data_IF_378533592964
#
_entry.id   IF_378533592964
#
_cell.length_a   1.000
_cell.length_b   1.000
_cell.length_c   1.000
_cell.angle_alpha   90.00
_cell.angle_beta   90.00
_cell.angle_gamma   90.00
#
_symmetry.space_group_name_H-M   'P 1'
#
loop_
_entity.id
_entity.type
_entity.pdbx_description
1 polymer ?
#
# COMPACT_ATOMS: atom_id res chain seq x y z
N UNK A 1 3.67 18.27 -15.10
CA UNK A 1 4.49 18.83 -14.49
C UNK A 1 5.49 17.68 -13.70
N UNK A 2 6.43 17.44 -13.62
CA UNK A 2 7.39 16.91 -12.96
C UNK A 2 7.94 17.47 -11.71
N UNK A 3 7.60 17.59 -10.56
CA UNK A 3 7.94 18.07 -9.84
C UNK A 3 8.73 17.17 -9.14
N UNK A 4 10.75 17.57 -9.00
CA UNK A 4 11.00 16.70 -8.33
C UNK A 4 11.20 17.51 -6.75
N UNK A 5 10.43 17.02 -5.82
CA UNK A 5 11.13 16.82 -4.29
C UNK A 5 12.53 17.07 -4.27
N UNK A 6 13.38 18.41 -3.49
CA UNK A 6 13.85 18.48 -3.02
C UNK A 6 14.45 17.26 -2.14
N UNK A 7 15.05 16.11 -2.07
CA UNK A 7 14.83 14.96 -1.33
C UNK A 7 15.67 15.57 0.08
N UNK A 8 15.07 16.02 1.16
CA UNK A 8 15.72 16.20 2.43
C UNK A 8 16.32 14.83 2.57
N UNK A 9 17.83 15.18 2.63
CA UNK A 9 19.32 14.20 3.14
C UNK A 9 18.85 13.95 4.80
N UNK A 10 17.98 13.40 5.14
CA UNK A 10 17.94 12.95 6.43
C UNK A 10 18.96 11.97 6.86
N UNK A 11 20.36 11.84 7.88
CA UNK A 11 21.23 11.20 7.75
C UNK A 11 19.98 9.76 8.41
N UNK A 12 19.02 9.91 9.44
CA UNK A 12 18.30 8.79 9.96
C UNK A 12 17.25 8.51 9.61
N UNK A 13 16.58 7.40 9.37
CA UNK A 13 15.57 7.05 8.74
C UNK A 13 14.65 7.08 9.99
N UNK A 14 13.39 8.01 10.33
CA UNK A 14 13.03 7.44 11.84
C UNK A 14 11.64 6.82 11.68
N UNK A 15 11.19 6.27 12.80
CA UNK A 15 10.44 5.60 12.58
C UNK A 15 8.99 4.77 12.44
N UNK A 16 8.60 4.36 11.04
CA UNK A 16 7.73 4.21 10.15
C UNK A 16 6.44 5.51 10.79
N UNK A 17 5.86 4.84 11.96
CA UNK A 17 4.69 5.97 12.62
C UNK A 17 5.56 7.15 12.78
N UNK A 18 6.45 7.82 12.45
CA UNK A 18 6.47 9.19 12.52
C UNK A 18 7.15 9.62 11.59
N UNK A 19 7.38 8.63 10.65
CA UNK A 19 7.30 9.10 8.60
C UNK A 19 6.08 9.33 8.06
N UNK A 20 5.23 7.99 8.22
CA UNK A 20 3.71 8.41 7.55
C UNK A 20 3.38 9.58 8.30
N UNK A 21 3.26 10.06 9.80
CA UNK A 21 2.58 10.80 9.71
C UNK A 21 3.03 12.60 9.55
N UNK A 22 3.97 12.55 9.42
CA UNK A 22 5.68 13.48 8.25
C UNK A 22 5.09 13.59 6.91
N UNK A 23 4.90 12.53 5.80
CA UNK A 23 4.42 12.45 4.71
C UNK A 23 3.42 13.27 4.49
N UNK A 24 2.08 12.58 5.91
CA UNK A 24 0.92 12.85 5.05
C UNK A 24 0.62 14.41 6.12
N UNK A 25 1.65 15.20 6.56
CA UNK A 25 1.59 16.43 6.46
C UNK A 25 1.86 17.03 5.62
N UNK A 26 2.92 16.68 4.89
CA UNK A 26 3.44 17.26 3.64
C UNK A 26 2.06 17.36 2.75
N UNK A 27 1.26 16.03 2.41
CA UNK A 27 -0.11 16.14 1.69
C UNK A 27 -1.31 16.43 1.85
N UNK A 28 -1.64 17.17 3.75
CA UNK A 28 -2.54 17.54 4.05
C UNK A 28 -2.53 18.32 4.56
N UNK A 29 -1.59 19.29 5.02
CA UNK A 29 -1.85 20.35 5.92
C UNK A 29 -1.77 21.83 5.38
N UNK A 30 -3.42 22.32 5.26
CA UNK A 30 -3.10 23.87 4.65
C UNK A 30 -2.02 24.60 4.71
N UNK A 31 -1.92 24.62 5.91
CA UNK A 31 -0.56 25.44 6.23
C UNK A 31 0.65 25.68 5.45
N UNK A 32 0.58 24.40 4.86
CA UNK A 32 1.96 23.89 3.85
C UNK A 32 1.89 24.58 2.08
N UNK A 33 1.96 25.36 2.07
CA UNK A 33 1.56 26.23 0.89
C UNK A 33 2.39 25.44 -0.20
N UNK A 34 3.26 25.15 -0.12
CA UNK A 34 4.51 24.67 -0.88
C UNK A 34 4.08 23.36 -1.49
N UNK A 35 3.42 22.18 -0.50
CA UNK A 35 2.98 20.94 -1.31
C UNK A 35 1.68 20.53 -0.51
N UNK A 36 0.79 20.79 -0.06
CA UNK A 36 -0.64 20.66 -0.16
C UNK A 36 -1.65 21.27 -1.19
N UNK A 37 -1.28 21.36 -2.12
CA UNK A 37 -1.78 21.65 -2.72
C UNK A 37 -3.51 21.44 -3.35
N UNK A 38 -3.74 20.11 -2.88
CA UNK A 38 -4.96 19.75 -3.25
C UNK A 38 -6.06 19.58 -1.56
N UNK A 39 -7.01 20.09 -1.68
CA UNK A 39 -8.12 20.41 -0.40
C UNK A 39 -8.87 19.01 -0.21
N UNK A 40 -8.56 18.61 0.88
CA UNK A 40 -9.51 17.50 0.97
C UNK A 40 -10.82 17.85 2.15
N UNK A 41 -11.86 17.43 1.92
CA UNK A 41 -12.61 17.43 3.12
C UNK A 41 -13.51 16.08 3.89
N UNK A 42 -13.51 15.84 4.90
CA UNK A 42 -14.09 14.87 5.84
C UNK A 42 -15.31 13.58 4.74
N UNK A 43 -16.34 14.67 3.80
CA UNK A 43 -16.79 14.14 2.97
C UNK A 43 -15.99 13.47 1.81
N UNK A 44 -15.25 14.17 0.91
CA UNK A 44 -14.70 13.14 0.15
C UNK A 44 -13.87 11.96 -0.06
N UNK A 45 -14.70 11.41 -1.14
CA UNK A 45 -13.95 9.48 -1.50
C UNK A 45 -12.89 10.32 -1.59
N UNK A 46 -11.83 8.95 -1.37
CA UNK A 46 -10.73 9.19 -1.66
C UNK A 46 -9.93 7.95 -2.14
N UNK A 47 -8.97 8.12 -2.95
CA UNK A 47 -8.76 6.84 -3.19
C UNK A 47 -6.73 6.91 -2.47
N UNK A 48 -6.58 5.93 -2.35
CA UNK A 48 -4.97 5.70 -1.26
C UNK A 48 -4.10 4.70 -2.34
N UNK A 49 -3.04 5.41 -2.77
CA UNK A 49 -1.93 4.20 -3.44
C UNK A 49 -0.65 4.97 -2.87
N UNK A 50 -0.24 3.47 -2.35
CA UNK A 50 1.08 3.42 -2.10
C UNK A 50 1.58 2.07 -3.07
N UNK A 51 2.84 3.22 -2.84
CA UNK A 51 4.13 2.68 -4.51
C UNK A 51 5.52 1.79 -3.29
N UNK A 52 5.63 0.54 -3.85
CA UNK A 52 6.95 0.14 -3.22
C UNK A 52 7.98 0.56 -4.53
N UNK A 53 8.74 1.14 -4.38
CA UNK A 53 10.03 0.90 -5.28
C UNK A 53 11.18 -0.15 -5.30
N UNK A 54 11.08 -1.29 -4.52
CA UNK A 54 10.93 -2.18 -5.20
C UNK A 54 12.18 -3.40 -3.59
N UNK A 55 12.03 -2.19 -2.90
CA UNK A 55 13.64 -2.69 -1.76
C UNK A 55 12.59 -3.14 -0.65
N UNK A 56 11.25 -3.20 -0.45
CA UNK A 56 10.21 -3.72 0.82
C UNK A 56 9.50 -4.82 0.15
N UNK A 57 9.35 -5.97 1.56
CA UNK A 57 8.73 -6.91 1.17
C UNK A 57 7.18 -6.31 1.25
N UNK A 58 6.46 -7.43 0.83
CA UNK A 58 5.03 -7.01 0.61
C UNK A 58 4.50 -7.35 2.38
N UNK A 59 5.21 -7.86 3.09
CA UNK A 59 4.75 -7.84 4.80
C UNK A 59 4.94 -6.15 5.28
N UNK A 60 5.95 -5.50 4.59
CA UNK A 60 6.57 -4.65 5.45
C UNK A 60 5.83 -3.30 4.41
N UNK A 61 5.40 -3.74 2.99
CA UNK A 61 4.39 -2.73 2.66
C UNK A 61 2.93 -2.86 2.98
N UNK A 62 2.37 -3.97 3.58
CA UNK A 62 1.05 -4.14 3.95
C UNK A 62 1.42 -2.94 5.50
N UNK A 63 2.11 -3.55 6.41
CA UNK A 63 2.21 -2.84 7.39
C UNK A 63 2.81 -1.32 7.15
N UNK A 64 2.88 -0.67 6.16
CA UNK A 64 2.61 0.62 6.42
C UNK A 64 1.82 1.01 5.76
N UNK A 65 0.90 0.04 4.91
CA UNK A 65 -0.16 0.79 3.92
C UNK A 65 -2.02 0.65 5.03
N UNK A 66 -0.97 -0.30 6.16
CA UNK A 66 -2.52 -0.54 7.20
C UNK A 66 -1.62 0.89 8.47
N UNK A 67 -0.66 1.41 8.20
CA UNK A 67 -0.08 2.14 9.72
C UNK A 67 -0.86 3.80 8.83
N UNK A 68 -0.04 4.04 7.21
CA UNK A 68 -1.05 5.14 6.64
C UNK A 68 -2.71 5.28 6.73
N UNK A 69 -3.37 4.32 6.60
CA UNK A 69 -4.99 4.13 6.95
C UNK A 69 -4.66 4.82 8.13
N UNK A 70 -4.39 4.23 9.24
CA UNK A 70 -4.78 4.29 10.46
C UNK A 70 -4.42 6.02 10.97
N UNK A 71 -3.21 6.88 10.47
CA UNK A 71 -3.25 8.12 10.19
C UNK A 71 -4.36 8.79 9.46
N UNK A 72 -4.44 8.43 8.26
CA UNK A 72 -5.51 9.06 7.60
C UNK A 72 -6.87 9.10 8.35
N UNK A 73 -7.34 7.85 9.13
CA UNK A 73 -8.36 8.51 9.84
C UNK A 73 -8.29 8.66 11.17
N UNK A 74 -6.86 8.98 11.81
CA UNK A 74 -7.12 9.39 13.32
C UNK A 74 -6.98 10.77 13.27
N UNK A 75 -5.97 11.33 12.11
CA UNK A 75 -5.30 12.58 12.40
C UNK A 75 -6.00 13.49 11.44
N UNK A 76 -6.75 13.22 10.18
CA UNK A 76 -7.34 13.44 8.98
C UNK A 76 -8.29 13.28 8.74
N UNK A 77 -9.23 12.44 9.45
CA UNK A 77 -10.70 12.01 9.42
C UNK A 77 -10.62 11.79 8.06
N UNK A 78 -9.75 10.79 7.46
CA UNK A 78 -9.80 10.63 6.40
C UNK A 78 -10.05 8.73 6.22
N UNK A 79 -11.03 8.35 5.43
CA UNK A 79 -11.13 6.90 5.17
C UNK A 79 -11.12 6.56 3.55
N UNK A 80 -10.09 6.23 3.29
CA UNK A 80 -9.76 5.85 1.87
C UNK A 80 -11.03 4.77 1.04
N UNK A 81 -11.41 4.83 0.09
CA UNK A 81 -12.84 4.06 -0.13
C UNK A 81 -12.00 3.00 -1.22
N UNK A 82 -10.87 3.56 -1.66
CA UNK A 82 -10.01 2.44 -2.32
C UNK A 82 -8.65 2.45 -2.22
N UNK A 83 -7.77 1.24 -2.02
CA UNK A 83 -6.32 1.33 -1.54
C UNK A 83 -5.63 0.61 -2.30
N UNK A 84 -4.75 1.07 -3.10
CA UNK A 84 -3.56 0.46 -4.17
C UNK A 84 -2.16 0.42 -3.40
N UNK A 85 -1.86 -0.83 -2.99
CA UNK A 85 -0.72 -1.06 -2.00
C UNK A 85 0.09 -1.95 -3.51
N UNK A 86 1.29 -1.68 -4.12
CA UNK A 86 2.22 -2.69 -5.13
C UNK A 86 3.49 -1.51 -5.50
N UNK A 87 4.15 -2.75 -6.71
CA UNK A 87 5.15 -1.91 -6.96
C UNK A 87 4.55 -1.33 -8.25
N UNK A 88 4.00 -0.54 -8.47
CA UNK A 88 3.70 0.26 -9.95
C UNK A 88 4.66 0.95 -10.58
N UNK A 89 5.40 1.57 -9.69
CA UNK A 89 7.04 2.44 -10.45
C UNK A 89 7.84 1.60 -9.59
N UNK A 90 8.54 0.24 -9.81
CA UNK A 90 9.82 0.65 -9.44
C UNK A 90 11.41 0.21 -9.96
N UNK A 91 12.44 -0.25 -8.84
CA UNK A 91 13.50 -0.34 -9.34
C UNK A 91 13.86 -1.75 -8.53
N UNK A 92 15.10 -1.87 -9.38
CA UNK A 92 15.94 -3.41 -8.71
C UNK A 92 15.85 -3.58 -7.46
N UNK A 93 15.95 -2.42 -6.43
CA UNK A 93 16.04 -2.83 -4.82
C UNK A 93 15.72 -1.39 -4.45
N UNK A 94 15.51 -0.26 -4.85
CA UNK A 94 15.30 0.90 -3.81
C UNK A 94 14.52 1.03 -2.64
N UNK A 95 15.50 1.25 -1.54
CA UNK A 95 14.49 0.93 -0.18
C UNK A 95 13.88 2.35 -0.06
N UNK A 96 12.59 1.99 -0.16
CA UNK A 96 11.69 3.08 -0.01
C UNK A 96 9.88 2.92 -0.70
N UNK A 97 9.01 3.65 -0.82
CA UNK A 97 7.65 3.81 -0.84
C UNK A 97 7.34 5.23 -1.30
N UNK A 98 6.54 6.00 -2.15
CA UNK A 98 5.53 6.74 -2.14
C UNK A 98 4.20 6.61 -1.48
N UNK A 99 3.50 7.69 -0.93
CA UNK A 99 2.00 7.86 -1.13
C UNK A 99 1.39 8.94 -1.54
N UNK A 100 0.27 8.41 -1.86
CA UNK A 100 -0.68 9.85 -3.10
C UNK A 100 -1.87 8.75 -2.62
N UNK A 101 -2.61 10.43 -2.78
CA UNK A 101 -4.31 10.60 -2.01
C UNK A 101 -4.74 11.44 -3.53
N UNK A 102 -5.66 10.55 -4.21
CA UNK A 102 -6.39 11.15 -5.19
C UNK A 102 -8.11 11.29 -4.32
N UNK A 103 -8.57 12.64 -4.62
CA UNK A 103 -9.69 13.45 -4.54
C UNK A 103 -10.83 12.93 -5.30
N UNK A 104 -11.36 12.12 -5.40
CA UNK A 104 -12.33 11.55 -6.23
C UNK A 104 -13.41 12.33 -6.08
N UNK A 105 -14.18 13.03 -5.39
CA UNK A 105 -15.32 13.92 -5.22
C UNK A 105 -14.22 15.48 -5.54
N UNK A 106 -13.61 15.39 -5.55
CA UNK A 106 -12.65 16.79 -5.98
C UNK A 106 -12.89 17.08 -7.39
N UNK A 107 -12.23 15.95 -7.80
CA UNK A 107 -12.18 15.83 -9.46
C UNK A 107 -13.44 15.32 -9.73
N UNK A 108 -15.08 14.87 -9.49
CA UNK A 108 -16.26 14.67 -9.94
C UNK A 108 -16.11 16.17 -10.17
N UNK A 109 -16.34 17.12 -8.64
CA UNK A 109 -16.56 18.51 -9.23
C UNK A 109 -15.95 19.06 -10.25
N UNK A 110 -14.93 19.34 -10.07
CA UNK A 110 -14.06 19.65 -11.43
C UNK A 110 -14.06 19.76 -12.64
N UNK A 111 -14.44 18.01 -13.40
CA UNK A 111 -14.57 17.45 -14.10
C UNK A 111 -16.43 17.48 -15.06
N UNK A 112 -16.86 17.62 -13.30
CA UNK A 112 -18.34 17.31 -13.56
C UNK A 112 -19.18 15.81 -14.47
N UNK A 113 -18.04 14.93 -13.56
CA UNK A 113 -18.22 13.36 -13.68
C UNK A 113 -18.99 13.01 -12.39
N UNK A 114 -19.74 11.82 -12.94
CA UNK A 114 -20.37 11.14 -11.66
C UNK A 114 -19.11 10.26 -10.74
N UNK A 115 -19.06 10.33 -9.43
CA UNK A 115 -17.97 9.32 -8.80
C UNK A 115 -18.04 8.00 -9.23
N UNK A 116 -19.35 7.64 -9.10
CA UNK A 116 -19.74 6.02 -10.20
C UNK A 116 -18.70 6.43 -11.09
N UNK A 117 -18.35 7.08 -12.32
CA UNK A 117 -18.06 7.10 -13.08
C UNK A 117 -16.33 6.94 -12.93
N UNK A 118 -15.85 7.33 -12.02
CA UNK A 118 -14.41 7.66 -12.05
C UNK A 118 -14.01 6.26 -11.07
N UNK A 119 -14.93 5.34 -10.33
CA UNK A 119 -14.99 4.49 -9.58
C UNK A 119 -14.53 3.15 -10.75
N UNK A 120 -15.55 3.52 -11.78
CA UNK A 120 -15.69 2.41 -12.79
C UNK A 120 -14.74 2.63 -13.52
N UNK A 121 -13.62 3.99 -13.80
CA UNK A 121 -12.80 3.62 -14.48
C UNK A 121 -11.27 3.13 -13.52
N UNK A 122 -11.34 3.47 -12.16
CA UNK A 122 -10.36 2.87 -11.74
C UNK A 122 -10.03 1.50 -11.14
N UNK A 123 -11.71 0.75 -11.49
CA UNK A 123 -11.81 -0.53 -11.22
C UNK A 123 -11.58 -1.19 -12.87
N UNK A 124 -11.72 -0.46 -13.79
CA UNK A 124 -11.43 -1.09 -14.97
C UNK A 124 -10.32 -2.33 -15.26
N UNK A 125 -11.00 -3.01 -15.76
CA UNK A 125 -9.67 -3.74 -16.39
C UNK A 125 -9.08 -3.66 -17.24
N UNK A 126 -7.42 -4.03 -16.98
CA UNK A 126 -6.31 -3.31 -17.51
C UNK A 126 -5.13 -4.43 -18.02
N UNK A 127 -4.75 -4.19 -19.01
CA UNK A 127 -3.35 -4.97 -19.41
C UNK A 127 -2.37 -4.34 -18.76
N UNK A 128 -1.82 -3.69 -18.02
CA UNK A 128 -0.77 -2.68 -17.81
C UNK A 128 -0.35 -3.68 -15.93
N UNK A 129 0.60 -4.52 -16.54
CA UNK A 129 1.04 -5.46 -15.68
C UNK A 129 1.70 -4.85 -14.29
N UNK A 130 1.67 -3.69 -13.75
CA UNK A 130 2.09 -3.55 -12.87
C UNK A 130 0.37 -3.07 -12.14
N UNK A 131 -0.44 -2.93 -12.72
CA UNK A 131 -1.89 -2.13 -12.09
C UNK A 131 -2.79 -3.84 -11.26
N UNK A 132 -3.19 -3.42 -10.40
CA UNK A 132 -4.00 -4.72 -10.13
C UNK A 132 -5.24 -5.18 -10.43
N UNK A 133 -5.36 -6.66 -11.15
CA UNK A 133 -6.60 -6.86 -11.87
C UNK A 133 -7.55 -6.93 -10.86
N UNK A 134 -8.87 -6.78 -10.65
CA UNK A 134 -9.76 -6.79 -9.63
C UNK A 134 -10.44 -8.06 -9.32
N UNK A 135 -9.35 -9.11 -9.86
CA UNK A 135 -9.52 -10.62 -9.07
C UNK A 135 -9.36 -10.82 -7.62
N UNK A 136 -8.68 -9.46 -6.58
CA UNK A 136 -8.24 -9.48 -5.44
C UNK A 136 -9.62 -8.60 -4.99
N UNK A 137 -10.38 -8.52 -4.65
CA UNK A 137 -11.54 -7.97 -3.89
C UNK A 137 -11.47 -6.22 -3.39
N UNK A 138 -11.70 -5.99 -3.96
CA UNK A 138 -12.08 -4.33 -3.07
C UNK A 138 -11.97 -4.69 -1.74
N UNK A 139 -11.46 -3.87 -1.21
CA UNK A 139 -11.38 -4.01 0.59
C UNK A 139 -12.08 -2.88 0.35
N UNK A 140 -13.20 -2.83 0.59
CA UNK A 140 -14.29 -2.20 1.25
C UNK A 140 -13.66 -1.83 2.73
N UNK A 141 -13.16 -1.03 2.82
CA UNK A 141 -12.91 -0.31 4.36
C UNK A 141 -14.08 -0.18 5.52
N UNK A 142 -15.80 -0.69 4.65
CA UNK A 142 -16.88 -0.40 5.32
C UNK A 142 -16.38 -1.69 6.06
N UNK A 143 -15.65 -2.73 6.34
CA UNK A 143 -15.00 -3.97 7.20
C UNK A 143 -14.89 -3.32 8.57
N UNK A 144 -16.49 -3.75 9.37
CA UNK A 144 -15.76 -2.76 10.96
C UNK A 144 -14.64 -3.95 11.22
N UNK A 145 -13.67 -2.64 11.57
CA UNK A 145 -12.35 -3.30 12.25
C UNK A 145 -12.94 -4.21 13.27
N UNK A 146 -12.46 -5.74 13.26
CA UNK A 146 -12.21 -6.84 13.79
C UNK A 146 -11.77 -6.36 15.11
N UNK A 147 -11.96 -6.30 16.03
CA UNK A 147 -11.65 -5.42 17.17
C UNK A 147 -10.94 -7.33 17.61
N UNK A 148 -9.27 -6.70 18.39
CA UNK A 148 -8.95 -7.37 18.43
C UNK A 148 -9.05 -8.82 19.78
N UNK A 149 -10.20 -8.72 20.33
CA UNK A 149 -11.19 -9.39 20.82
C UNK A 149 -12.10 -10.61 20.22
N UNK A 150 -12.19 -10.45 19.05
CA UNK A 150 -12.75 -11.40 17.70
C UNK A 150 -11.19 -12.38 17.50
N UNK A 151 -10.32 -11.87 17.50
CA UNK A 151 -9.24 -13.06 17.23
C UNK A 151 -8.97 -13.75 18.11
N UNK A 152 -9.64 -13.90 19.73
CA UNK A 152 -9.25 -14.80 20.43
C UNK A 152 -10.29 -15.73 20.60
N UNK A 153 -10.92 -16.22 19.81
CA UNK A 153 -11.78 -17.16 19.45
C UNK A 153 -11.27 -18.02 18.48
N UNK A 154 -10.64 -17.94 17.17
CA UNK A 154 -9.96 -18.74 16.41
C UNK A 154 -9.64 -19.88 17.07
N UNK A 155 -10.28 -20.82 17.09
CA UNK A 155 -9.59 -22.28 17.25
C UNK A 155 -8.35 -22.31 16.03
N UNK A 156 -7.60 -22.58 17.01
CA UNK A 156 -6.31 -23.04 16.38
C UNK A 156 -6.14 -23.69 14.85
N UNK A 157 -5.90 -23.11 13.86
CA UNK A 157 -6.09 -23.59 12.52
C UNK A 157 -4.96 -24.23 12.60
N UNK A 158 -5.19 -25.74 12.76
CA UNK A 158 -4.03 -27.17 12.57
C UNK A 158 -3.44 -27.01 11.41
N UNK A 159 -2.84 -26.19 11.35
CA UNK A 159 -2.04 -26.16 10.02
C UNK A 159 -1.08 -27.49 9.86
N UNK A 160 -1.47 -28.50 9.20
CA UNK A 160 -1.08 -30.26 8.96
C UNK A 160 0.40 -30.01 9.02
N UNK A 161 0.65 -31.36 9.56
CA UNK A 161 2.17 -31.59 9.96
C UNK A 161 3.23 -30.77 10.27
N UNK A 162 3.60 -30.25 10.86
CA UNK A 162 4.69 -29.37 11.23
C UNK A 162 5.85 -29.73 10.59
N UNK A 163 5.81 -29.42 9.36
CA UNK A 163 7.54 -29.88 8.64
C UNK A 163 8.71 -29.48 9.60
N UNK A 164 9.46 -29.87 10.10
CA UNK A 164 10.27 -30.09 11.09
C UNK A 164 11.50 -29.40 9.82
N UNK A 165 11.84 -28.83 10.83
CA UNK A 165 13.70 -28.22 10.63
C UNK A 165 14.46 -28.59 9.29
N UNK A 166 14.63 -30.68 9.74
CA UNK A 166 15.66 -31.05 9.28
C UNK A 166 15.19 -32.01 7.26
N UNK A 167 13.51 -31.79 7.34
CA UNK A 167 12.92 -32.21 6.32
C UNK A 167 13.17 -30.72 5.42
N UNK A 168 12.80 -29.82 5.84
CA UNK A 168 12.72 -28.56 4.61
C UNK A 168 14.44 -28.19 4.61
N UNK A 169 15.31 -28.46 5.52
CA UNK A 169 16.61 -28.27 4.90
C UNK A 169 16.65 -29.33 4.03
N UNK A 170 16.35 -30.39 4.11
CA UNK A 170 16.76 -31.64 3.30
C UNK A 170 16.25 -31.18 1.65
N UNK A 171 14.67 -30.79 1.56
CA UNK A 171 13.95 -30.50 0.39
C UNK A 171 14.88 -28.90 -0.33
N UNK A 172 15.79 -28.22 0.44
CA UNK A 172 16.07 -26.97 -0.14
C UNK A 172 17.19 -27.72 -0.71
N UNK A 173 18.19 -28.43 0.14
CA UNK A 173 19.40 -28.95 -0.58
C UNK A 173 19.14 -29.78 -1.81
N UNK A 174 18.17 -30.53 -1.65
CA UNK A 174 17.72 -31.26 -3.27
C UNK A 174 17.57 -30.50 -4.36
N UNK A 175 16.77 -29.30 -4.07
CA UNK A 175 16.19 -28.28 -5.15
C UNK A 175 17.10 -27.53 -5.53
N UNK A 176 18.31 -27.29 -4.49
CA UNK A 176 19.77 -26.09 -5.30
C UNK A 176 20.76 -27.72 -6.07
N UNK A 177 20.53 -29.00 -5.69
CA UNK A 177 21.56 -29.41 -6.37
C UNK A 177 20.85 -29.84 -7.72
N UNK A 178 19.10 -30.16 -7.48
CA UNK A 178 18.98 -30.09 -8.95
C UNK A 178 18.78 -29.08 -9.73
N UNK A 179 18.84 -27.76 -9.43
CA UNK A 179 19.32 -26.78 -9.82
C UNK A 179 20.74 -26.97 -10.50
N UNK A 180 21.68 -26.87 -10.21
CA UNK A 180 22.92 -26.40 -10.08
C UNK A 180 23.56 -27.82 -11.24
N UNK A 181 22.70 -29.00 -11.70
CA UNK A 181 22.44 -30.07 -12.07
C UNK A 181 21.96 -29.44 -13.71
N UNK A 182 21.59 -28.83 -13.59
CA UNK A 182 20.10 -28.08 -14.51
C UNK A 182 20.95 -27.31 -15.84
N UNK A 183 22.09 -26.60 -15.45
CA UNK A 183 22.84 -25.64 -15.99
C UNK A 183 23.48 -26.18 -17.48
N UNK A 184 23.18 -25.84 -18.68
CA UNK A 184 24.22 -26.59 -19.45
C UNK A 184 25.11 -26.13 -19.68
N UNK A 185 25.75 -26.79 -20.12
CA UNK A 185 27.39 -26.74 -20.64
C UNK A 185 27.46 -25.46 -21.91
#
# INVERSE_FOLDING_TARGET
>A
MLMQSQGLHEKEIPPPDELIQELLRYLLDENDKDRAFVKFTPEDEVALLINNFGGLSNLELEALTSLTISHLKSDWNISPSRVYAQPFETSLNAPGFSISLLNISGVARETKMEEDTLYALLDRDTNAPAWPRNSYGQVRVDSPTQTRASLAHHETVSFGPKLDVATLEGALRSACEAAVAAEPD
#
